data_IF_827422658390
#
_entry.id   IF_827422658390
#
_cell.length_a   1.000
_cell.length_b   1.000
_cell.length_c   1.000
_cell.angle_alpha   90.00
_cell.angle_beta   90.00
_cell.angle_gamma   90.00
#
_symmetry.space_group_name_H-M   'P 1'
#
loop_
_entity.id
_entity.type
_entity.pdbx_description
1 polymer ?
#
# COMPACT_ATOMS: atom_id res chain seq x y z
N UNK A 1 -29.13 -17.96 8.34
CA UNK A 1 -28.72 -19.36 7.30
C UNK A 1 -26.96 -18.77 7.39
N UNK A 2 -26.36 -19.64 7.11
CA UNK A 2 -24.76 -19.38 6.96
C UNK A 2 -25.02 -18.89 5.53
N UNK A 3 -23.72 -17.00 5.60
CA UNK A 3 -23.62 -17.29 4.38
C UNK A 3 -22.49 -18.02 3.63
N UNK A 4 -22.78 -17.69 2.50
CA UNK A 4 -21.82 -18.85 1.25
C UNK A 4 -20.83 -18.12 1.55
N UNK A 5 -19.40 -18.99 1.09
CA UNK A 5 -18.32 -18.10 0.96
C UNK A 5 -18.19 -17.64 -0.25
N UNK A 6 -17.13 -15.87 0.18
CA UNK A 6 -16.53 -15.14 -0.95
C UNK A 6 -15.94 -16.41 -1.99
N UNK A 7 -16.33 -16.21 -3.34
CA UNK A 7 -15.55 -16.99 -4.03
C UNK A 7 -14.37 -16.08 -4.86
N UNK A 8 -12.90 -16.23 -4.44
CA UNK A 8 -11.77 -15.27 -4.92
C UNK A 8 -11.24 -16.26 -6.02
N UNK A 9 -10.46 -15.11 -7.18
CA UNK A 9 -9.31 -15.08 -7.61
C UNK A 9 -8.70 -14.71 -7.64
N UNK A 10 -7.51 -15.26 -7.62
CA UNK A 10 -6.11 -14.66 -7.87
C UNK A 10 -5.46 -14.39 -9.01
N UNK A 11 -5.02 -13.21 -9.46
CA UNK A 11 -4.36 -12.57 -10.98
C UNK A 11 -3.32 -12.13 -10.51
N UNK A 12 -1.70 -13.00 -10.55
CA UNK A 12 -0.47 -13.14 -10.56
C UNK A 12 0.01 -13.93 -9.17
N UNK A 13 0.94 -14.84 -9.58
CA UNK A 13 1.37 -15.63 -8.53
C UNK A 13 2.76 -16.09 -7.99
N UNK A 14 2.94 -14.14 -8.03
CA UNK A 14 4.30 -13.81 -7.66
C UNK A 14 4.81 -13.80 -6.28
N UNK A 15 5.82 -13.53 -5.72
CA UNK A 15 5.71 -13.72 -4.25
C UNK A 15 4.98 -13.23 -3.09
N UNK A 16 4.39 -11.96 -3.44
CA UNK A 16 3.50 -11.05 -2.47
C UNK A 16 2.04 -12.09 -2.28
N UNK A 17 1.73 -12.90 -3.70
CA UNK A 17 0.59 -13.68 -3.37
C UNK A 17 0.93 -14.94 -2.82
N UNK A 18 2.42 -15.39 -2.51
CA UNK A 18 2.47 -16.63 -2.42
C UNK A 18 3.02 -16.83 -0.73
N UNK A 19 3.57 -15.73 -0.32
CA UNK A 19 4.11 -15.35 1.35
C UNK A 19 2.88 -14.84 2.12
N UNK A 20 2.20 -14.16 1.72
CA UNK A 20 0.86 -12.83 1.99
C UNK A 20 -0.34 -13.47 1.52
N UNK A 21 -0.77 -13.40 1.13
CA UNK A 21 -2.12 -13.37 0.63
C UNK A 21 -2.68 -14.65 0.53
N UNK A 22 -1.98 -15.56 -0.08
CA UNK A 22 -2.10 -17.01 -0.26
C UNK A 22 -2.47 -17.99 0.98
N UNK A 23 -1.32 -17.64 2.20
CA UNK A 23 -1.24 -17.93 3.91
C UNK A 23 -2.47 -17.33 4.51
N UNK A 24 -3.28 -16.11 4.27
CA UNK A 24 -3.73 -15.17 4.71
C UNK A 24 -5.57 -16.09 4.28
N UNK A 25 -5.55 -16.50 3.09
CA UNK A 25 -6.60 -16.85 3.02
C UNK A 25 -6.83 -18.48 3.22
N UNK A 26 -5.74 -19.00 3.44
CA UNK A 26 -5.65 -20.89 4.04
C UNK A 26 -6.38 -21.03 4.86
N UNK A 27 -7.54 -22.11 4.64
CA UNK A 27 -8.36 -22.80 6.09
C UNK A 27 -9.23 -21.85 6.75
N UNK A 28 -9.55 -20.72 6.11
CA UNK A 28 -11.18 -19.86 5.89
C UNK A 28 -12.42 -20.31 5.64
N UNK A 29 -12.99 -20.44 6.46
CA UNK A 29 -14.65 -20.80 6.00
C UNK A 29 -15.50 -19.81 5.06
N UNK A 30 -15.20 -18.76 5.20
CA UNK A 30 -15.78 -17.49 4.68
C UNK A 30 -15.34 -17.67 3.62
N UNK A 31 -14.19 -17.95 2.73
CA UNK A 31 -13.88 -17.41 1.27
C UNK A 31 -13.45 -19.43 0.84
N UNK A 32 -13.75 -19.30 -0.43
CA UNK A 32 -13.17 -20.24 -1.43
C UNK A 32 -12.34 -19.49 -2.73
N UNK A 33 -11.45 -20.12 -2.60
CA UNK A 33 -10.31 -19.91 -3.59
C UNK A 33 -10.79 -20.75 -4.89
N UNK A 34 -11.14 -20.15 -6.09
CA UNK A 34 -11.52 -20.54 -7.02
C UNK A 34 -10.65 -20.80 -8.45
N UNK A 35 -9.72 -19.91 -8.01
CA UNK A 35 -8.29 -19.93 -9.32
C UNK A 35 -6.90 -19.23 -8.88
N UNK A 36 -6.03 -19.57 -9.60
CA UNK A 36 -5.10 -18.99 -9.73
C UNK A 36 -4.75 -18.57 -11.45
N UNK A 37 -4.48 -17.31 -11.47
CA UNK A 37 -4.06 -16.77 -13.04
C UNK A 37 -2.64 -16.51 -12.87
N UNK A 38 -2.01 -16.45 -13.48
CA UNK A 38 -0.38 -15.87 -14.16
C UNK A 38 -0.33 -16.11 -15.40
N UNK A 39 0.74 -15.52 -16.24
CA UNK A 39 1.09 -15.64 -17.70
C UNK A 39 1.61 -16.97 -17.72
N UNK A 40 2.64 -16.70 -16.66
CA UNK A 40 3.47 -18.43 -16.78
C UNK A 40 2.44 -19.92 -15.91
N UNK A 41 1.61 -20.26 -16.98
CA UNK A 41 0.73 -21.38 -16.30
C UNK A 41 1.27 -22.41 -15.60
N UNK A 42 2.74 -22.76 -15.54
CA UNK A 42 3.31 -23.44 -14.54
C UNK A 42 3.71 -23.16 -13.39
N UNK A 43 4.34 -21.91 -13.26
CA UNK A 43 4.17 -21.16 -12.10
C UNK A 43 1.98 -21.28 -11.50
N UNK A 44 1.36 -20.87 -12.42
CA UNK A 44 -0.21 -21.06 -11.83
C UNK A 44 -0.28 -22.34 -11.39
N UNK A 45 -0.10 -23.50 -11.97
CA UNK A 45 -0.32 -25.06 -11.67
C UNK A 45 0.43 -25.32 -10.22
N UNK A 46 1.75 -24.91 -9.89
CA UNK A 46 2.60 -24.90 -8.95
C UNK A 46 1.87 -24.40 -7.30
N UNK A 47 1.43 -23.19 -8.08
CA UNK A 47 0.96 -22.24 -6.52
C UNK A 47 -0.52 -22.77 -6.54
N UNK A 48 -1.09 -23.02 -7.39
CA UNK A 48 -2.66 -23.39 -7.05
C UNK A 48 -2.84 -25.17 -6.71
N UNK A 49 -1.77 -26.21 -6.98
CA UNK A 49 -1.56 -27.49 -6.16
C UNK A 49 -1.57 -27.08 -4.65
N UNK A 50 -0.08 -26.73 -4.16
CA UNK A 50 0.71 -26.27 -3.18
C UNK A 50 -0.73 -25.34 -1.97
N UNK A 51 -1.68 -24.65 -2.62
CA UNK A 51 -2.15 -23.96 -1.19
C UNK A 51 -3.99 -24.84 -1.82
N UNK A 52 -3.80 -25.71 -2.93
CA UNK A 52 -5.15 -26.52 -3.02
C UNK A 52 -6.62 -26.24 -3.68
N UNK A 53 -5.71 -24.85 -4.53
CA UNK A 53 -6.85 -24.56 -5.46
C UNK A 53 -7.17 -24.99 -6.66
N UNK A 54 -8.37 -25.62 -7.26
CA UNK A 54 -8.47 -26.38 -7.78
C UNK A 54 -8.30 -25.63 -9.24
N UNK A 55 -7.86 -24.84 -9.91
CA UNK A 55 -8.44 -24.12 -11.14
C UNK A 55 -6.68 -23.07 -11.46
N UNK A 56 -5.90 -23.61 -12.49
CA UNK A 56 -5.21 -22.46 -12.62
C UNK A 56 -5.14 -22.35 -14.04
N UNK A 57 -5.32 -21.01 -14.61
CA UNK A 57 -5.52 -20.35 -15.63
C UNK A 57 -4.01 -19.36 -16.30
N UNK A 58 -3.90 -19.07 -17.63
CA UNK A 58 -2.82 -18.15 -18.00
C UNK A 58 -3.10 -17.00 -18.43
N UNK A 59 -5.03 -16.97 -18.67
CA UNK A 59 -5.29 -15.45 -19.34
C UNK A 59 -6.39 -15.23 -18.50
N UNK A 60 -6.69 -14.24 -17.65
CA UNK A 60 -7.22 -13.54 -16.81
C UNK A 60 -8.50 -12.93 -17.34
N UNK A 61 -8.77 -12.74 -18.16
CA UNK A 61 -10.41 -12.55 -18.39
C UNK A 61 -11.07 -13.81 -18.43
N UNK A 62 -10.11 -14.77 -18.97
CA UNK A 62 -11.04 -16.43 -18.58
C UNK A 62 -11.41 -16.86 -17.28
N UNK A 63 -10.38 -15.91 -16.35
CA UNK A 63 -11.13 -16.21 -14.59
C UNK A 63 -12.29 -14.98 -14.49
N UNK A 64 -12.09 -14.34 -15.34
CA UNK A 64 -13.38 -13.02 -14.95
C UNK A 64 -14.09 -13.51 -15.66
N UNK A 65 -14.62 -14.23 -16.54
CA UNK A 65 -15.70 -14.75 -17.29
C UNK A 65 -16.57 -15.41 -16.27
N UNK A 66 -16.16 -16.17 -15.42
CA UNK A 66 -16.51 -16.72 -13.95
C UNK A 66 -17.89 -16.17 -13.39
N UNK A 67 -18.48 -16.40 -14.07
CA UNK A 67 -19.83 -16.10 -12.86
C UNK A 67 -20.06 -16.50 -11.65
N UNK A 68 -19.22 -17.14 -11.02
CA UNK A 68 -19.36 -17.64 -9.83
C UNK A 68 -18.32 -17.30 -9.28
N UNK A 69 -17.37 -16.24 -9.74
CA UNK A 69 -16.51 -15.33 -8.83
C UNK A 69 -17.03 -13.70 -8.73
N UNK A 70 -16.63 -13.80 -6.94
CA UNK A 70 -17.17 -12.62 -6.48
C UNK A 70 -16.35 -11.99 -6.51
N UNK A 71 -14.61 -11.86 -6.52
CA UNK A 71 -14.11 -10.93 -6.14
C UNK A 71 -12.84 -11.41 -6.85
N UNK A 72 -11.65 -10.34 -6.66
CA UNK A 72 -10.22 -10.87 -7.16
C UNK A 72 -9.39 -10.19 -6.52
N UNK A 73 -8.02 -10.51 -5.97
CA UNK A 73 -6.99 -10.43 -5.64
C UNK A 73 -5.88 -10.22 -6.80
N UNK A 74 -5.74 -8.88 -7.00
CA UNK A 74 -4.29 -8.75 -8.13
C UNK A 74 -2.82 -8.12 -7.29
N UNK A 75 -2.15 -9.27 -7.92
CA UNK A 75 -0.50 -9.31 -7.54
C UNK A 75 0.59 -9.63 -8.31
N UNK A 76 -0.10 -8.50 -9.36
CA UNK A 76 0.81 -8.54 -10.79
C UNK A 76 2.29 -7.60 -10.67
N UNK A 77 2.93 -7.23 -11.48
CA UNK A 77 3.53 -5.80 -11.87
C UNK A 77 3.07 -4.72 -12.09
N UNK A 78 3.53 -3.68 -11.55
CA UNK A 78 1.84 -2.42 -11.76
C UNK A 78 1.47 -1.79 -12.87
N UNK A 79 2.39 -2.37 -13.99
CA UNK A 79 1.93 -1.67 -15.25
C UNK A 79 0.48 -2.62 -15.27
N UNK A 80 0.18 -3.71 -14.90
CA UNK A 80 -1.18 -4.34 -15.30
C UNK A 80 -2.15 -4.27 -14.39
N UNK A 81 -2.03 -3.46 -12.73
CA UNK A 81 -2.85 -2.79 -11.63
C UNK A 81 -4.42 -2.07 -12.35
N UNK A 82 -3.74 -1.12 -13.21
CA UNK A 82 -4.58 -0.36 -14.28
C UNK A 82 -5.86 -0.68 -15.16
N UNK A 83 -5.52 -1.94 -16.15
CA UNK A 83 -5.90 -2.22 -17.00
C UNK A 83 -6.93 -3.86 -15.97
N UNK A 84 -5.87 -4.32 -15.74
CA UNK A 84 -6.96 -5.71 -15.00
C UNK A 84 -7.66 -5.55 -13.84
N UNK A 85 -7.79 -4.69 -13.09
CA UNK A 85 -8.52 -3.61 -11.84
C UNK A 85 -9.83 -3.09 -13.10
N UNK A 86 -9.62 -2.35 -14.11
CA UNK A 86 -10.91 -2.00 -14.93
C UNK A 86 -11.77 -3.09 -15.61
N UNK A 87 -11.01 -4.25 -15.87
CA UNK A 87 -11.37 -5.19 -16.18
C UNK A 87 -12.74 -6.01 -15.14
N UNK A 88 -11.64 -6.38 -14.16
CA UNK A 88 -12.33 -7.10 -13.37
C UNK A 88 -13.55 -6.09 -12.78
N UNK A 89 -13.67 -4.95 -12.59
CA UNK A 89 -15.01 -4.15 -11.94
C UNK A 89 -15.87 -4.21 -13.22
N UNK A 90 -15.45 -4.52 -14.73
CA UNK A 90 -16.50 -3.84 -15.84
C UNK A 90 -16.80 -5.54 -16.02
N UNK A 91 -16.37 -6.75 -15.38
CA UNK A 91 -16.91 -7.94 -15.29
C UNK A 91 -17.77 -8.21 -13.78
N UNK A 92 -17.93 -7.30 -13.10
CA UNK A 92 -18.83 -6.83 -11.79
C UNK A 92 -18.05 -7.31 -10.81
N UNK A 93 -16.64 -7.65 -10.59
CA UNK A 93 -15.54 -8.28 -9.80
C UNK A 93 -15.44 -7.35 -8.42
N UNK A 94 -15.45 -7.42 -7.35
CA UNK A 94 -14.81 -6.93 -6.63
C UNK A 94 -13.05 -7.06 -6.63
N UNK A 95 -12.45 -6.15 -6.18
CA UNK A 95 -11.33 -5.94 -6.30
C UNK A 95 -10.35 -5.70 -5.11
N UNK A 96 -9.17 -6.85 -4.52
CA UNK A 96 -8.30 -5.82 -3.70
C UNK A 96 -6.86 -5.94 -4.50
N UNK A 97 -6.46 -4.55 -4.92
CA UNK A 97 -5.33 -4.43 -6.10
C UNK A 97 -3.98 -4.16 -5.17
N UNK A 98 -2.99 -4.63 -5.81
CA UNK A 98 -1.87 -4.81 -4.70
C UNK A 98 -1.12 -3.12 -4.88
N UNK A 99 -0.36 -2.85 -4.17
CA UNK A 99 0.55 -1.54 -3.82
C UNK A 99 1.48 -1.26 -5.41
N UNK A 100 1.83 -0.06 -5.78
CA UNK A 100 1.26 0.94 -6.30
C UNK A 100 -0.37 0.69 -6.32
N UNK A 101 -1.28 1.93 -6.17
CA UNK A 101 -2.04 1.79 -6.90
C UNK A 101 -2.15 1.77 -8.38
N UNK A 102 -1.82 2.95 -8.90
CA UNK A 102 -1.33 2.54 -10.24
C UNK A 102 0.18 3.05 -10.59
N UNK A 103 0.61 3.12 -11.89
CA UNK A 103 1.86 3.84 -12.15
C UNK A 103 2.31 5.32 -12.20
N UNK A 104 0.40 6.04 -12.21
CA UNK A 104 0.58 7.22 -12.55
C UNK A 104 -1.10 7.67 -12.23
N UNK A 105 -1.21 9.03 -11.76
CA UNK A 105 -2.96 9.72 -11.35
C UNK A 105 -3.54 9.28 -12.34
N UNK A 106 -3.42 9.75 -13.72
CA UNK A 106 -4.02 8.92 -14.71
C UNK A 106 -4.69 8.09 -14.79
N UNK A 107 -3.95 6.53 -14.61
CA UNK A 107 -4.34 5.31 -14.36
C UNK A 107 -5.02 5.04 -13.43
N UNK A 108 -5.16 5.43 -12.20
CA UNK A 108 -5.57 5.48 -10.68
C UNK A 108 -7.12 6.63 -10.93
N UNK A 109 -7.28 7.32 -11.82
CA UNK A 109 -8.09 8.34 -12.26
C UNK A 109 -9.52 7.42 -13.15
N UNK A 110 -8.64 6.43 -13.68
CA UNK A 110 -9.30 5.66 -14.59
C UNK A 110 -10.62 4.58 -13.75
N UNK A 111 -9.37 3.78 -12.68
CA UNK A 111 -10.16 2.96 -11.78
C UNK A 111 -10.69 3.37 -10.65
N UNK A 112 -10.37 4.77 -10.56
CA UNK A 112 -12.00 5.39 -9.63
C UNK A 112 -12.87 4.91 -10.35
N UNK A 113 -13.02 6.03 -11.64
CA UNK A 113 -14.05 6.06 -12.21
C UNK A 113 -14.87 4.53 -12.55
N UNK A 114 -13.64 3.47 -13.15
CA UNK A 114 -14.41 2.18 -13.25
C UNK A 114 -15.41 1.74 -12.19
N UNK A 115 -14.61 1.68 -10.69
CA UNK A 115 -15.11 1.48 -9.45
C UNK A 115 -16.52 2.11 -8.77
N UNK A 116 -16.36 3.63 -9.68
CA UNK A 116 -17.52 4.02 -9.41
C UNK A 116 -18.46 3.38 -10.43
N UNK A 117 -18.61 3.59 -11.63
CA UNK A 117 -19.10 2.93 -12.58
C UNK A 117 -19.64 1.61 -12.33
N UNK A 118 -19.34 0.57 -11.33
CA UNK A 118 -19.30 -0.42 -11.34
C UNK A 118 -20.39 -0.99 -10.11
N UNK A 119 -20.09 0.05 -9.08
CA UNK A 119 -20.45 -0.01 -7.63
C UNK A 119 -20.12 -1.22 -6.81
N UNK A 120 -19.02 -1.88 -7.02
CA UNK A 120 -18.03 -2.17 -6.96
C UNK A 120 -16.99 -2.13 -5.81
N UNK A 121 -16.97 -3.22 -5.17
CA UNK A 121 -15.39 -2.55 -4.08
C UNK A 121 -14.04 -2.76 -4.95
N UNK A 122 -13.39 -1.28 -5.10
CA UNK A 122 -11.89 -1.07 -5.20
C UNK A 122 -11.31 -1.08 -3.97
N UNK A 123 -10.06 -2.08 -3.50
CA UNK A 123 -9.29 -1.16 -2.32
C UNK A 123 -8.08 -1.53 -2.53
N UNK A 124 -7.06 -0.78 -2.32
CA UNK A 124 -5.76 -1.09 -2.49
C UNK A 124 -5.58 -1.73 -1.47
N UNK A 125 -4.40 -2.55 -1.26
CA UNK A 125 -3.48 -3.44 -0.52
C UNK A 125 -2.31 -2.48 0.57
N UNK A 126 -2.99 -1.80 1.17
CA UNK A 126 -1.96 -0.73 2.29
C UNK A 126 -1.63 -1.60 3.71
N UNK A 127 -1.51 -2.42 3.61
CA UNK A 127 -1.45 -3.71 4.23
C UNK A 127 -0.61 -2.80 6.25
N UNK A 128 0.23 -2.09 5.90
CA UNK A 128 0.59 -1.32 7.23
C UNK A 128 -0.46 -0.53 7.87
N UNK A 129 -1.30 0.00 6.96
CA UNK A 129 -2.64 0.29 7.71
C UNK A 129 -3.33 -0.27 9.02
N UNK A 130 -2.98 -2.00 8.64
CA UNK A 130 -3.69 -2.60 9.66
C UNK A 130 -2.64 -3.00 10.57
N UNK A 131 -1.28 -2.58 10.64
CA UNK A 131 -0.82 -3.07 11.85
C UNK A 131 -1.54 -2.59 13.10
N UNK A 132 -1.22 -3.62 14.16
CA UNK A 132 -1.79 -3.25 15.56
C UNK A 132 -1.32 -2.35 15.66
N UNK A 133 0.28 -1.98 15.53
CA UNK A 133 0.76 -0.61 16.57
C UNK A 133 0.16 0.84 15.52
N UNK A 134 0.07 0.41 14.43
CA UNK A 134 -0.13 2.01 13.56
C UNK A 134 -2.13 1.71 14.11
N UNK A 135 -2.49 1.19 13.89
CA UNK A 135 -4.15 1.32 14.51
C UNK A 135 -3.67 1.68 15.83
N UNK A 136 -3.19 1.24 17.15
CA UNK A 136 -3.03 2.14 18.08
C UNK A 136 -2.86 3.59 17.73
N UNK A 137 -1.67 3.83 17.73
CA UNK A 137 -1.65 5.10 17.11
C UNK A 137 -2.66 6.08 16.52
N UNK A 138 -3.48 5.71 15.33
CA UNK A 138 -4.58 5.56 15.28
C UNK A 138 -5.43 6.65 16.29
N UNK A 139 -5.94 5.53 17.04
CA UNK A 139 -6.52 5.62 18.46
C UNK A 139 -5.46 7.38 19.18
N UNK A 140 -4.71 7.48 19.47
CA UNK A 140 -3.96 8.61 19.62
C UNK A 140 -4.69 9.88 19.29
N UNK A 141 -4.82 10.05 17.59
CA UNK A 141 -4.36 10.70 16.73
C UNK A 141 -6.07 11.39 16.62
N UNK A 142 -6.56 10.49 16.73
CA UNK A 142 -8.61 10.17 16.67
C UNK A 142 -9.00 11.25 18.06
N UNK A 143 -8.77 10.81 19.07
CA UNK A 143 -9.13 11.75 20.06
C UNK A 143 -7.69 12.78 20.68
N UNK A 144 -7.18 13.28 19.37
CA UNK A 144 -5.79 14.73 19.61
C UNK A 144 -5.49 14.21 20.58
N UNK A 145 -4.87 13.48 21.52
CA UNK A 145 -4.27 13.04 22.48
C UNK A 145 -2.58 13.62 22.03
N UNK A 146 -2.11 13.65 21.01
CA UNK A 146 -0.74 14.53 20.84
C UNK A 146 -0.82 15.95 20.18
N UNK A 147 -2.04 16.57 20.34
CA UNK A 147 -2.43 18.36 20.25
C UNK A 147 -2.45 17.85 18.47
N UNK A 148 -2.35 19.04 18.03
CA UNK A 148 -1.97 19.69 17.16
C UNK A 148 -0.49 19.19 16.36
N UNK A 149 -0.57 18.02 14.89
CA UNK A 149 0.32 17.44 14.72
C UNK A 149 1.19 18.48 13.65
N UNK A 150 2.37 19.59 14.07
CA UNK A 150 2.81 20.45 13.05
C UNK A 150 4.43 19.76 12.20
N UNK A 151 5.00 18.77 12.51
CA UNK A 151 5.77 18.09 11.71
C UNK A 151 5.33 16.89 12.19
N UNK A 152 5.34 16.05 10.59
CA UNK A 152 5.79 15.03 10.52
C UNK A 152 7.23 13.77 9.88
N UNK A 153 7.70 13.03 10.13
CA UNK A 153 9.04 12.46 9.42
C UNK A 153 9.15 10.75 8.87
N UNK A 154 9.27 10.62 7.77
CA UNK A 154 8.55 9.52 7.46
C UNK A 154 10.12 8.89 6.23
N UNK A 155 10.20 7.56 6.29
CA UNK A 155 11.32 6.98 5.42
C UNK A 155 11.29 5.73 5.69
N UNK A 156 11.89 4.90 4.32
CA UNK A 156 12.41 3.27 4.22
C UNK A 156 13.52 3.55 3.78
N UNK A 157 14.81 3.03 4.97
CA UNK A 157 15.72 3.67 4.17
C UNK A 157 16.60 1.76 4.30
N UNK A 158 16.77 1.45 3.17
CA UNK A 158 16.87 0.04 2.93
C UNK A 158 18.68 -0.23 2.52
N UNK A 159 19.13 -1.66 3.51
CA UNK A 159 20.62 -1.72 3.14
C UNK A 159 20.07 -2.09 1.57
N UNK A 160 21.86 -1.79 0.30
CA UNK A 160 21.61 -2.39 -0.54
C UNK A 160 22.04 -3.53 -0.85
N UNK A 161 21.53 -4.42 -1.46
CA UNK A 161 21.44 -6.23 -1.47
C UNK A 161 21.82 -6.25 -3.09
N UNK A 162 22.76 -7.00 -3.36
CA UNK A 162 23.10 -7.61 -4.70
C UNK A 162 21.97 -8.87 -5.46
N UNK A 163 21.44 -8.78 -4.37
CA UNK A 163 20.49 -10.38 -5.10
C UNK A 163 18.82 -9.68 -5.31
N UNK A 164 19.04 -8.80 -5.73
CA UNK A 164 18.13 -8.39 -7.00
C UNK A 164 18.52 -8.20 -8.18
N UNK A 165 18.26 -9.84 -8.83
CA UNK A 165 18.33 -9.79 -10.04
C UNK A 165 17.69 -8.57 -11.31
N UNK A 166 17.99 -8.53 -12.26
CA UNK A 166 17.27 -7.21 -13.09
C UNK A 166 15.50 -8.09 -12.89
N UNK A 167 14.50 -7.30 -12.91
CA UNK A 167 13.19 -6.91 -12.59
C UNK A 167 12.49 -6.28 -13.23
N UNK A 168 11.12 -6.39 -13.89
CA UNK A 168 10.41 -5.63 -14.06
C UNK A 168 9.87 -4.32 -13.24
N UNK A 169 10.18 -3.82 -11.89
CA UNK A 169 10.81 -3.03 -11.01
C UNK A 169 11.74 -2.11 -11.30
N UNK A 170 12.33 -2.61 -12.04
CA UNK A 170 14.03 -1.13 -12.80
C UNK A 170 13.35 -0.90 -13.73
N UNK A 171 12.45 -1.40 -14.77
CA UNK A 171 12.05 -0.40 -15.70
C UNK A 171 10.98 0.82 -15.53
N UNK A 172 11.06 1.74 -15.79
CA UNK A 172 10.48 2.94 -15.47
C UNK A 172 8.69 2.95 -16.32
N UNK A 173 9.08 1.83 -17.32
CA UNK A 173 7.97 1.88 -18.03
C UNK A 173 6.58 0.83 -17.42
N UNK A 174 7.35 -0.39 -16.81
CA UNK A 174 6.66 -1.58 -16.13
C UNK A 174 6.50 -1.00 -15.00
N UNK A 175 6.99 -0.22 -14.18
CA UNK A 175 7.13 0.03 -12.77
C UNK A 175 6.12 1.04 -12.17
N UNK A 176 6.40 2.38 -13.37
CA UNK A 176 5.93 3.65 -12.91
C UNK A 176 7.37 4.56 -12.13
N UNK A 177 7.84 3.53 -12.00
CA UNK A 177 9.19 4.68 -11.13
C UNK A 177 9.65 3.44 -10.39
N UNK A 178 10.75 4.27 -9.35
CA UNK A 178 11.98 3.36 -8.60
C UNK A 178 11.53 3.01 -7.23
N UNK A 179 12.30 3.61 -6.02
CA UNK A 179 12.21 3.47 -4.60
C UNK A 179 10.63 4.32 -3.97
N UNK A 180 10.60 5.38 -4.79
CA UNK A 180 9.20 5.84 -4.52
C UNK A 180 7.94 5.00 -4.76
N UNK A 181 7.88 4.71 -5.40
CA UNK A 181 6.66 3.70 -6.28
C UNK A 181 6.87 2.53 -5.31
N UNK A 182 8.31 1.75 -4.84
CA UNK A 182 7.90 0.55 -4.21
C UNK A 182 7.92 0.32 -2.66
N UNK A 183 9.03 1.54 -1.95
CA UNK A 183 9.05 1.76 -0.80
C UNK A 183 8.04 3.20 -0.26
N UNK A 184 8.52 4.03 -0.99
CA UNK A 184 7.63 5.77 -0.81
C UNK A 184 6.46 5.37 -0.63
N UNK A 185 5.66 5.05 -1.80
CA UNK A 185 4.57 4.86 -1.64
C UNK A 185 3.31 3.96 -0.10
N UNK A 186 4.20 3.03 -0.02
CA UNK A 186 3.46 2.89 1.80
C UNK A 186 4.03 3.85 2.40
N UNK A 187 5.54 4.78 2.77
CA UNK A 187 5.57 5.55 3.77
C UNK A 187 5.13 6.58 3.78
N UNK A 188 4.56 7.19 2.52
CA UNK A 188 3.67 8.27 2.07
C UNK A 188 1.69 8.24 2.48
N UNK A 189 1.42 6.74 1.96
CA UNK A 189 0.05 6.23 2.28
C UNK A 189 -0.29 6.24 3.96
N UNK A 190 0.70 5.54 4.58
CA UNK A 190 0.52 5.71 6.08
C UNK A 190 0.83 6.68 7.07
N UNK A 191 1.47 8.01 6.46
CA UNK A 191 1.53 9.18 6.74
C UNK A 191 0.47 10.11 6.59
N UNK A 192 -0.27 10.12 5.22
CA UNK A 192 -1.12 10.96 4.89
C UNK A 192 -2.65 10.71 5.82
N UNK A 193 -2.35 9.08 5.84
CA UNK A 193 -3.61 8.67 6.17
C UNK A 193 -3.35 8.52 7.76
N UNK A 194 -2.49 8.71 8.83
CA UNK A 194 -2.38 8.86 10.17
C UNK A 194 -2.65 10.52 10.39
N UNK A 195 -2.23 11.12 9.14
CA UNK A 195 -2.89 12.91 9.45
C UNK A 195 -4.18 13.20 9.02
N UNK A 196 -5.25 11.89 8.54
CA UNK A 196 -6.44 12.44 8.18
C UNK A 196 -6.41 12.51 6.85
N UNK A 197 -5.66 12.23 6.32
CA UNK A 197 -5.58 12.71 4.58
C UNK A 197 -5.52 14.17 4.34
N UNK A 198 -4.71 15.04 4.90
CA UNK A 198 -4.67 16.26 4.54
C UNK A 198 -4.40 16.51 3.51
N UNK A 199 -5.04 17.66 2.28
CA UNK A 199 -4.38 18.18 1.04
C UNK A 199 -2.55 18.23 0.79
N UNK A 200 -2.11 17.87 0.19
CA UNK A 200 -0.85 18.27 -0.04
C UNK A 200 -0.94 19.71 -0.80
N UNK A 201 -0.46 20.98 -0.16
CA UNK A 201 -0.05 22.03 -0.62
C UNK A 201 1.02 22.40 -1.76
N UNK A 202 2.62 22.00 -1.27
CA UNK A 202 3.32 21.89 -1.99
C UNK A 202 4.46 20.93 -1.67
N UNK A 203 5.53 20.67 -2.84
CA UNK A 203 6.24 19.31 -2.89
C UNK A 203 7.38 19.80 -3.35
N UNK A 204 8.70 19.69 -2.82
CA UNK A 204 9.90 19.80 -3.08
C UNK A 204 10.75 18.47 -2.73
N UNK A 205 11.09 18.27 -4.14
CA UNK A 205 11.71 17.01 -3.84
C UNK A 205 13.15 16.68 -4.72
N UNK A 206 14.29 15.53 -4.50
CA UNK A 206 15.27 15.14 -4.66
C UNK A 206 15.69 13.81 -5.30
N UNK A 207 15.86 13.34 -6.59
CA UNK A 207 15.90 12.01 -7.06
C UNK A 207 17.37 11.50 -7.25
N UNK A 208 17.86 10.31 -6.64
CA UNK A 208 19.44 9.80 -7.37
C UNK A 208 19.16 8.66 -7.96
N UNK A 209 20.06 8.24 -8.73
CA UNK A 209 19.85 7.09 -9.55
C UNK A 209 21.82 6.92 -9.75
N UNK A 210 22.09 5.98 -8.60
CA UNK A 210 23.54 5.41 -8.34
C UNK A 210 23.93 4.70 -9.88
N UNK A 211 23.07 3.78 -10.42
CA UNK A 211 23.45 3.26 -11.77
C UNK A 211 22.67 4.07 -12.66
N UNK A 212 23.74 4.55 -13.84
CA UNK A 212 23.34 5.37 -14.35
C UNK A 212 22.73 4.12 -15.90
N UNK A 213 22.76 2.95 -15.93
CA UNK A 213 22.11 2.05 -16.84
C UNK A 213 20.45 1.87 -16.02
N UNK A 214 19.84 2.09 -15.72
CA UNK A 214 19.02 2.45 -14.50
C UNK A 214 18.23 3.40 -14.91
N UNK A 215 16.57 3.81 -15.67
CA UNK A 215 15.79 4.51 -15.68
C UNK A 215 14.80 4.68 -14.64
N UNK A 216 15.25 4.58 -13.21
CA UNK A 216 14.33 4.87 -11.99
C UNK A 216 15.18 5.08 -11.09
N UNK A 217 14.75 5.61 -10.76
CA UNK A 217 15.50 6.23 -9.11
C UNK A 217 15.44 5.33 -7.73
N UNK A 218 16.68 5.15 -7.31
CA UNK A 218 17.25 4.51 -6.19
C UNK A 218 17.41 5.07 -4.81
N UNK A 219 17.37 6.26 -4.60
CA UNK A 219 17.07 7.42 -3.50
C UNK A 219 16.56 8.36 -3.82
N UNK A 220 15.62 8.92 -2.89
CA UNK A 220 14.64 9.86 -2.85
C UNK A 220 14.40 10.58 -1.61
N UNK A 221 14.31 11.80 -1.85
CA UNK A 221 13.60 13.12 -0.45
C UNK A 221 12.99 13.63 -0.77
N UNK A 222 12.08 14.24 -0.08
CA UNK A 222 10.75 15.14 -0.38
C UNK A 222 10.68 15.75 0.73
N UNK A 223 10.48 17.07 1.30
CA UNK A 223 9.53 17.81 1.99
C UNK A 223 7.87 18.53 1.20
N UNK A 224 6.87 17.90 1.73
CA UNK A 224 5.71 17.75 1.62
C UNK A 224 5.07 19.04 2.32
N UNK A 225 4.34 19.57 1.99
CA UNK A 225 3.58 20.90 3.14
C UNK A 225 1.89 20.85 2.65
N UNK A 226 1.41 20.41 4.35
CA UNK A 226 0.14 20.20 4.19
C UNK A 226 -0.90 21.43 4.23
N UNK A 227 -1.90 21.23 3.91
CA UNK A 227 -3.00 22.08 4.84
C UNK A 227 -3.12 22.06 5.75
N UNK A 228 -2.96 23.59 6.11
CA UNK A 228 -3.32 23.44 8.35
C UNK A 228 -2.01 23.79 8.61
N UNK A 229 -0.84 23.64 7.82
CA UNK A 229 0.90 23.94 7.65
C UNK A 229 1.67 22.87 8.11
N UNK A 230 1.05 22.24 8.49
CA UNK A 230 2.16 20.67 9.21
C UNK A 230 2.49 20.48 7.44
N UNK A 231 4.48 20.26 8.04
CA UNK A 231 5.06 19.76 6.94
C UNK A 231 5.39 18.21 7.21
N UNK A 232 5.61 17.37 6.32
CA UNK A 232 6.04 16.10 6.02
C UNK A 232 7.52 15.78 5.22
N UNK A 233 8.06 14.83 5.79
CA UNK A 233 9.44 14.50 5.03
C UNK A 233 9.46 13.27 5.04
N UNK A 234 9.52 13.22 3.88
CA UNK A 234 9.82 11.57 2.94
C UNK A 234 11.47 11.45 2.75
N UNK A 235 11.88 10.22 3.24
CA UNK A 235 13.33 9.76 2.74
C UNK A 235 13.21 8.26 2.47
N UNK A 236 13.17 7.76 1.23
CA UNK A 236 13.25 6.55 0.95
C UNK A 236 14.77 6.54 -0.12
N UNK A 237 15.18 4.68 0.50
CA UNK A 237 16.36 4.70 -0.73
C UNK A 237 16.27 3.12 -0.57
N UNK A 238 17.03 2.22 -1.61
CA UNK A 238 17.42 0.72 -1.72
C UNK A 238 18.58 0.57 -1.53
N UNK A 239 19.48 2.00 -2.13
CA UNK A 239 20.64 1.69 -2.32
C UNK A 239 22.42 2.10 -0.92
N UNK A 240 21.44 2.22 0.08
CA UNK A 240 22.33 2.63 1.20
C UNK A 240 23.27 1.52 1.28
N UNK A 241 24.70 1.81 1.91
CA UNK A 241 25.19 1.31 2.46
C UNK A 241 25.14 1.24 4.39
N UNK A 242 24.14 0.22 4.43
CA UNK A 242 23.74 0.21 6.21
C UNK A 242 23.98 -0.73 6.72
N UNK A 243 24.11 -1.37 7.89
CA UNK A 243 24.17 -2.61 8.48
C UNK A 243 22.94 -3.60 7.99
N UNK A 244 21.64 -2.61 8.59
CA UNK A 244 19.63 -2.98 8.43
C UNK A 244 19.22 -2.34 7.97
N UNK A 245 17.65 -2.13 7.38
CA UNK A 245 17.01 -1.59 6.88
C UNK A 245 16.69 -0.79 8.06
N UNK A 246 16.50 0.53 8.00
CA UNK A 246 15.56 1.17 8.87
C UNK A 246 14.15 2.42 8.30
N UNK A 247 13.22 1.32 8.37
CA UNK A 247 11.79 2.07 8.21
C UNK A 247 11.45 2.78 9.65
N UNK A 248 10.53 3.98 9.52
CA UNK A 248 10.60 4.89 10.29
C UNK A 248 9.53 5.67 9.85
N UNK A 249 8.68 5.85 11.03
CA UNK A 249 7.67 7.55 11.00
C UNK A 249 7.40 8.15 12.38
N UNK A 250 7.79 9.22 12.57
CA UNK A 250 7.23 10.09 13.52
C UNK A 250 6.53 11.31 13.50
N UNK A 251 5.63 11.17 14.64
CA UNK A 251 4.81 12.65 13.82
C UNK A 251 4.93 13.27 15.68
N UNK A 252 4.90 14.90 15.30
CA UNK A 252 5.57 15.71 16.18
C UNK A 252 4.24 16.50 16.77
N UNK A 253 3.23 16.44 17.45
CA UNK A 253 2.22 17.31 17.84
C UNK A 253 1.94 18.39 18.92
N UNK A 254 1.83 19.27 19.45
CA UNK A 254 2.31 20.44 20.38
C UNK A 254 1.77 19.70 21.76
N UNK A 255 0.74 18.63 22.27
CA UNK A 255 0.82 17.90 23.40
C UNK A 255 1.60 16.26 23.71
N UNK A 256 2.20 16.15 22.47
CA UNK A 256 3.17 14.81 22.53
C UNK A 256 3.41 14.58 20.95
N UNK A 257 4.57 13.71 21.02
CA UNK A 257 5.11 12.36 20.26
C UNK A 257 4.75 11.35 19.62
N UNK A 258 4.62 10.60 18.66
CA UNK A 258 4.76 9.24 18.95
C UNK A 258 5.72 8.79 17.46
N UNK A 259 6.41 7.74 17.61
CA UNK A 259 7.34 7.10 17.04
C UNK A 259 7.28 5.53 16.52
N UNK A 260 7.18 5.42 15.09
CA UNK A 260 6.67 4.05 14.92
C UNK A 260 8.61 3.74 14.69
N UNK A 261 8.57 1.82 14.91
CA UNK A 261 10.05 1.52 15.11
C UNK A 261 11.22 1.77 15.54
N UNK A 262 11.52 2.00 16.92
CA UNK A 262 10.38 0.75 17.89
C UNK A 262 9.15 2.07 17.77
N UNK A 263 7.87 1.24 18.31
CA UNK A 263 6.51 2.06 18.13
C UNK A 263 6.89 2.58 20.26
N UNK A 264 6.64 3.93 20.03
CA UNK A 264 6.72 4.55 21.21
C UNK A 264 5.56 5.86 20.95
N UNK A 265 4.90 6.77 22.65
CA UNK A 265 4.46 7.96 22.17
C UNK A 265 4.79 8.25 23.65
N UNK A 266 5.63 9.67 23.82
CA UNK A 266 5.37 10.50 24.45
C UNK A 266 4.52 11.58 24.42
N UNK A 267 4.35 11.97 25.76
CA UNK A 267 3.46 13.07 26.24
C UNK A 267 3.99 14.21 27.20
N UNK A 268 4.00 15.45 27.69
CA UNK A 268 4.02 15.78 28.35
C UNK A 268 2.89 16.15 29.27
N UNK A 269 3.34 15.95 30.62
CA UNK A 269 2.23 15.91 31.84
C UNK A 269 2.55 16.87 33.36
N UNK A 270 2.92 17.62 33.80
CA UNK A 270 3.29 18.39 34.61
C UNK A 270 4.46 18.80 34.20
N UNK A 271 4.78 19.13 32.97
CA UNK A 271 6.47 19.77 32.89
C UNK A 271 7.14 18.69 32.76
N UNK A 272 6.85 17.19 33.29
CA UNK A 272 7.71 16.04 32.36
C UNK A 272 7.19 15.41 31.37
N UNK A 273 8.39 15.34 30.91
CA UNK A 273 8.45 14.18 29.09
C UNK A 273 8.21 12.66 29.78
N UNK A 274 6.89 11.93 29.72
CA UNK A 274 6.70 10.56 29.78
C UNK A 274 6.13 9.76 28.47
N UNK A 275 6.70 8.68 28.74
CA UNK A 275 6.50 7.50 27.88
C UNK A 275 5.22 6.94 28.03
N UNK A 276 4.12 7.15 27.18
CA UNK A 276 2.89 6.73 27.21
C UNK A 276 2.44 5.45 26.64
N UNK A 277 3.42 4.60 26.06
CA UNK A 277 3.57 3.55 24.97
C UNK A 277 2.36 2.19 25.34
N UNK A 278 1.43 2.09 25.12
CA UNK A 278 0.97 1.43 25.91
C UNK A 278 1.55 -0.37 26.15
N UNK A 279 1.50 -1.00 26.71
CA UNK A 279 2.17 -2.57 27.24
C UNK A 279 1.03 -3.31 26.06
N UNK A 280 1.91 -3.30 24.46
CA UNK A 280 1.19 -4.15 23.63
C UNK A 280 1.81 -5.42 23.85
N UNK A 281 1.28 -6.61 24.09
CA UNK A 281 2.19 -8.03 23.75
C UNK A 281 2.54 -7.78 22.78
N UNK A 282 4.11 -8.16 22.52
CA UNK A 282 4.54 -7.94 21.01
C UNK A 282 3.77 -8.94 20.06
N UNK A 283 3.34 -8.58 19.01
CA UNK A 283 2.65 -9.83 18.57
C UNK A 283 3.52 -10.37 17.03
N UNK A 284 3.80 -11.94 17.39
CA UNK A 284 5.09 -12.82 16.88
C UNK A 284 5.06 -12.05 15.20
N UNK A 285 4.05 -11.44 14.79
CA UNK A 285 4.70 -11.18 13.47
C UNK A 285 3.34 -10.13 13.10
N UNK A 286 3.96 -8.96 13.32
CA UNK A 286 2.96 -7.68 13.09
C UNK A 286 2.43 -7.91 11.74
N UNK A 287 3.71 -8.17 10.51
CA UNK A 287 4.01 -8.13 9.33
C UNK A 287 2.35 -9.08 9.12
N UNK A 288 2.38 -10.29 9.47
CA UNK A 288 1.45 -11.07 8.56
C UNK A 288 0.05 -10.77 8.90
N UNK A 289 0.04 -10.35 10.56
CA UNK A 289 -1.28 -10.22 11.11
C UNK A 289 -1.53 -8.54 10.38
N UNK A 290 -1.18 -8.04 9.32
CA UNK A 290 -1.62 -6.67 9.09
C UNK A 290 -2.80 -7.57 7.61
N UNK A 291 -1.84 -8.26 6.85
CA UNK A 291 -2.83 -8.72 5.72
C UNK A 291 -3.54 -9.59 6.33
N UNK A 292 -4.24 -10.57 7.51
CA UNK A 292 -5.00 -11.35 7.75
C UNK A 292 -6.16 -10.18 8.07
N UNK A 293 -5.81 -8.63 8.27
CA UNK A 293 -6.51 -7.88 9.31
C UNK A 293 -7.30 -6.92 7.30
N UNK A 294 -6.06 -6.94 7.07
CA UNK A 294 -6.30 -6.61 5.53
C UNK A 294 -7.69 -6.92 5.00
N UNK A 295 -7.36 -8.44 4.56
CA UNK A 295 -8.37 -9.34 3.96
C UNK A 295 -9.83 -9.39 4.76
N UNK A 296 -9.55 -9.65 5.99
CA UNK A 296 -10.61 -9.63 6.82
C UNK A 296 -11.60 -8.06 7.15
N UNK A 297 -11.08 -6.91 6.59
CA UNK A 297 -11.43 -5.65 5.98
C UNK A 297 -11.99 -5.76 5.16
N UNK A 298 -11.60 -6.19 3.43
CA UNK A 298 -11.84 -6.42 2.63
C UNK A 298 -13.13 -7.06 2.34
N UNK A 299 -13.11 -8.04 3.21
CA UNK A 299 -14.22 -8.97 3.11
C UNK A 299 -15.89 -8.08 3.76
N UNK A 300 -15.34 -7.28 4.59
CA UNK A 300 -16.48 -6.93 5.61
C UNK A 300 -16.79 -5.47 4.58
N UNK A 301 -16.16 -5.18 3.50
CA UNK A 301 -16.44 -4.03 2.84
C UNK A 301 -17.44 -5.19 1.47
N UNK A 302 -17.24 -5.88 1.07
CA UNK A 302 -18.26 -6.42 0.37
C UNK A 302 -19.50 -6.91 1.23
N UNK A 303 -19.35 -7.63 1.84
CA UNK A 303 -20.64 -7.95 2.90
C UNK A 303 -21.19 -7.24 3.80
N UNK A 304 -20.99 -6.71 3.95
CA UNK A 304 -21.59 -5.69 5.23
C UNK A 304 -21.48 -3.95 4.58
N UNK A 305 -21.29 -4.10 3.44
CA UNK A 305 -21.11 -2.42 2.97
C UNK A 305 -19.89 -1.06 3.65
N UNK A 306 -19.34 -1.77 4.21
CA UNK A 306 -18.05 -0.78 4.97
C UNK A 306 -17.67 -0.23 3.56
N UNK A 307 -17.16 1.08 3.55
CA UNK A 307 -16.27 1.97 3.10
C UNK A 307 -14.94 1.62 3.05
N UNK A 308 -14.19 0.88 1.90
CA UNK A 308 -12.79 0.87 2.03
C UNK A 308 -11.58 1.34 2.62
N UNK A 309 -10.83 1.61 3.88
CA UNK A 309 -9.78 2.24 4.03
C UNK A 309 -9.18 2.68 3.02
N UNK A 310 -8.31 1.65 2.44
CA UNK A 310 -7.41 2.51 1.35
C UNK A 310 -8.19 2.46 -0.16
N UNK A 311 -9.45 3.39 -0.21
CA UNK A 311 -10.87 3.40 -1.44
C UNK A 311 -9.77 3.94 -2.96
N UNK A 312 -10.77 3.60 -4.14
CA UNK A 312 -10.25 4.23 -4.82
C UNK A 312 -10.45 5.54 -5.13
N UNK A 313 -10.42 6.53 -4.44
CA UNK A 313 -10.22 7.82 -4.26
C UNK A 313 -9.29 8.23 -3.42
N UNK A 314 -8.83 7.55 -2.40
CA UNK A 314 -7.61 7.53 -1.70
C UNK A 314 -6.30 7.45 -2.43
N UNK A 315 -6.62 6.35 -3.23
CA UNK A 315 -5.50 5.89 -4.24
C UNK A 315 -4.97 6.57 -5.11
N UNK A 316 -6.00 7.67 -5.87
CA UNK A 316 -6.12 8.63 -6.62
C UNK A 316 -5.34 9.48 -6.48
N UNK A 317 -5.66 10.28 -4.89
CA UNK A 317 -5.40 11.44 -4.36
C UNK A 317 -4.04 11.12 -3.85
N UNK A 318 -3.16 9.43 -3.91
CA UNK A 318 -1.98 9.42 -3.16
C UNK A 318 -1.22 9.24 -4.52
N UNK A 319 -1.63 8.93 -5.72
CA UNK A 319 -1.00 8.98 -6.86
C UNK A 319 -0.32 10.22 -7.63
N UNK A 320 -1.97 11.32 -7.76
CA UNK A 320 -1.23 12.99 -7.72
C UNK A 320 -0.21 13.30 -7.18
N UNK A 321 -0.22 12.92 -5.72
CA UNK A 321 1.21 13.53 -4.93
C UNK A 321 2.39 12.95 -5.33
N UNK A 322 2.18 11.81 -5.33
CA UNK A 322 3.95 11.03 -6.13
C UNK A 322 3.68 11.61 -7.63
N UNK A 323 2.95 11.74 -8.40
CA UNK A 323 3.29 12.43 -9.85
C UNK A 323 4.07 14.28 -9.14
N UNK A 324 3.61 14.76 -8.25
CA UNK A 324 3.87 15.75 -8.30
C UNK A 324 5.49 15.58 -7.21
N UNK A 325 6.05 14.82 -7.09
CA UNK A 325 6.78 14.76 -6.13
C UNK A 325 7.82 14.12 -7.29
N UNK A 326 7.42 13.35 -8.28
CA UNK A 326 8.96 13.25 -9.24
C UNK A 326 8.79 14.73 -10.29
N UNK A 327 7.66 14.86 -10.60
CA UNK A 327 7.67 16.45 -11.22
C UNK A 327 8.46 17.36 -10.49
N UNK A 328 8.43 17.54 -9.03
CA UNK A 328 9.35 18.60 -8.18
C UNK A 328 10.56 17.78 -8.61
N UNK A 329 10.94 16.63 -8.42
CA UNK A 329 12.58 15.92 -8.64
C UNK A 329 12.92 16.34 -10.03
N UNK A 330 12.17 16.14 -10.94
CA UNK A 330 12.64 16.21 -12.01
C UNK A 330 12.66 17.72 -12.54
N UNK A 331 12.30 18.68 -11.95
CA UNK A 331 11.82 20.16 -12.48
C UNK A 331 12.87 21.19 -11.60
N UNK A 332 13.71 20.25 -10.28
CA UNK A 332 14.29 20.98 -9.60
C UNK A 332 14.02 22.00 -8.71
N UNK A 333 12.40 22.34 -8.79
CA UNK A 333 11.80 22.97 -8.13
C UNK A 333 10.27 23.07 -7.04
N UNK A 334 10.31 23.55 -6.29
CA UNK A 334 8.48 23.24 -5.44
C UNK A 334 7.74 23.60 -6.72
N UNK A 335 6.63 22.46 -6.68
CA UNK A 335 5.64 21.90 -7.25
C UNK A 335 4.13 22.40 -6.30
N UNK A 336 3.24 23.08 -6.70
CA UNK A 336 1.63 23.69 -5.93
C UNK A 336 0.82 22.69 -6.58
N UNK A 337 0.14 21.94 -5.86
CA UNK A 337 -1.01 21.14 -5.97
C UNK A 337 -2.35 22.12 -5.77
N UNK A 338 -3.12 21.84 -6.63
CA UNK A 338 -4.62 22.54 -6.58
C UNK A 338 -5.52 21.74 -6.54
#
# INVERSE_FOLDING_TARGET
MAKRPIKIGLIGAGVVAQVNHLPALKGRRDVEMIAVCDDDVEKARMVAQRFGIGRAVSDYETLLRNDELDAVIIATPNHLHAPMTQAALGYGKHVLCEKPPARNAAEASQMAEAAKRSGKVLMYAMNNRFRSDVQTLRGYLERQELGKIFYAKTGWLRRRTDQRGPGWYENKRSSGGGVLMDLGVQMLDLSLWLLGNPQVVSVTATKYVTDPRKDVEDTLAALLVLEGGASLTLEVSWALLLEKNFPYLNLFGTDGAALLNPFRIHKELHGNLLNVTPAAEPARNVYKQSYEQELDYFLRCITQGERPMASAEEGLELMRVIDAIYQSAEARREVRLH
#
